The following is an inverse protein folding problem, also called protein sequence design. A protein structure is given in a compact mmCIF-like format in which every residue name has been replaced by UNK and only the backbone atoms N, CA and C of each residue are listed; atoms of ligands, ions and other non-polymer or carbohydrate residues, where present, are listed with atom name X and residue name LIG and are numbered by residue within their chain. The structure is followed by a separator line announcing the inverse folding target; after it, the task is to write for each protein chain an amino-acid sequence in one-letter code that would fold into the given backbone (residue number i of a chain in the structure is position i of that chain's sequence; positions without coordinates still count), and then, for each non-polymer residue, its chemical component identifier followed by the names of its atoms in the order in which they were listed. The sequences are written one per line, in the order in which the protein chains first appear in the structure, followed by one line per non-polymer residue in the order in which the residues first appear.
data_IF_622053677177
#
_entry.id   IF_622053677177
#
_cell.length_a   1.000
_cell.length_b   1.000
_cell.length_c   1.000
_cell.angle_alpha   90.00
_cell.angle_beta   90.00
_cell.angle_gamma   90.00
#
_symmetry.space_group_name_H-M   'P 1'
#
loop_
_entity.id
_entity.type
_entity.pdbx_description
1 polymer ?
#
# COMPACT_ATOMS: atom_id res chain seq x y z
N UNK A 1 50.44 -51.63 9.89
CA UNK A 1 50.08 -51.05 11.22
C UNK A 1 49.85 -49.33 10.58
N UNK A 2 50.76 -48.78 10.28
CA UNK A 2 51.29 -47.47 9.54
C UNK A 2 50.45 -46.92 9.03
N UNK A 3 49.53 -48.01 7.79
CA UNK A 3 48.77 -47.19 7.23
C UNK A 3 47.26 -47.00 7.72
N UNK A 4 46.88 -47.81 9.06
CA UNK A 4 45.82 -47.21 9.34
C UNK A 4 46.16 -46.18 10.31
N UNK A 5 46.55 -46.20 10.43
CA UNK A 5 47.06 -44.34 11.37
C UNK A 5 47.31 -43.15 10.45
N UNK A 6 47.77 -43.74 9.27
CA UNK A 6 47.41 -42.33 8.31
C UNK A 6 45.95 -42.10 7.47
N UNK A 7 45.12 -43.30 7.53
CA UNK A 7 44.20 -42.66 7.22
C UNK A 7 42.92 -42.73 8.23
N UNK A 8 43.35 -42.86 9.62
CA UNK A 8 42.90 -42.87 10.45
C UNK A 8 42.69 -40.99 10.93
N UNK A 9 44.26 -40.73 11.11
CA UNK A 9 44.53 -39.14 11.03
C UNK A 9 43.64 -38.22 9.65
N UNK A 10 43.65 -38.79 8.59
CA UNK A 10 43.26 -38.12 7.43
C UNK A 10 41.93 -37.58 7.90
N UNK A 11 40.95 -38.75 7.84
CA UNK A 11 39.99 -38.93 8.72
C UNK A 11 39.49 -37.70 10.01
N UNK A 12 40.22 -37.70 10.78
CA UNK A 12 40.23 -36.45 11.92
C UNK A 12 40.62 -35.39 10.95
N UNK A 13 41.13 -34.77 10.66
CA UNK A 13 41.27 -33.40 9.49
C UNK A 13 39.89 -33.06 8.95
N UNK A 14 39.94 -34.09 8.08
CA UNK A 14 38.64 -33.86 7.32
C UNK A 14 37.43 -33.76 8.54
N UNK A 15 37.26 -34.13 9.50
CA UNK A 15 36.20 -33.82 10.60
C UNK A 15 36.33 -32.45 11.02
N UNK A 16 37.60 -32.69 11.36
CA UNK A 16 37.84 -30.96 11.65
C UNK A 16 37.59 -29.93 10.96
N UNK A 17 37.75 -30.23 9.35
CA UNK A 17 37.45 -29.21 8.45
C UNK A 17 36.15 -29.16 8.14
N UNK A 18 35.10 -30.39 8.31
CA UNK A 18 33.30 -30.32 8.45
C UNK A 18 32.84 -29.95 9.60
N UNK A 19 33.83 -29.48 10.73
CA UNK A 19 33.34 -28.96 11.67
C UNK A 19 33.14 -27.27 11.87
N UNK A 20 33.98 -27.00 11.16
CA UNK A 20 34.72 -25.48 10.79
C UNK A 20 33.46 -25.33 9.84
N UNK A 21 33.45 -25.62 8.85
CA UNK A 21 32.60 -25.57 7.89
C UNK A 21 30.88 -25.72 8.45
N UNK A 22 30.54 -26.45 8.74
CA UNK A 22 29.30 -26.01 9.55
C UNK A 22 28.96 -25.08 10.82
N UNK A 23 29.96 -24.72 11.22
CA UNK A 23 30.23 -24.10 12.61
C UNK A 23 30.18 -22.41 11.77
N UNK A 24 30.64 -22.25 10.58
CA UNK A 24 30.43 -20.92 9.47
C UNK A 24 28.94 -21.27 8.77
N UNK A 25 28.45 -22.00 8.75
CA UNK A 25 27.01 -22.56 8.24
C UNK A 25 25.99 -22.15 9.24
N UNK A 26 26.21 -22.45 10.37
CA UNK A 26 25.45 -21.95 11.59
C UNK A 26 25.51 -20.04 11.54
N UNK A 27 26.22 -19.79 11.31
CA UNK A 27 26.65 -18.22 11.88
C UNK A 27 25.83 -17.52 10.32
N UNK A 28 26.10 -17.93 9.23
CA UNK A 28 25.54 -17.48 7.98
C UNK A 28 23.69 -17.66 8.28
N UNK A 29 23.20 -18.66 8.75
CA UNK A 29 21.91 -19.10 8.95
C UNK A 29 21.20 -18.30 10.13
N UNK A 30 21.82 -17.29 11.21
CA UNK A 30 21.55 -16.32 12.13
C UNK A 30 21.85 -15.16 11.43
N UNK A 31 22.27 -14.94 10.76
CA UNK A 31 22.51 -13.69 9.95
C UNK A 31 21.39 -13.59 9.42
N UNK A 32 21.38 -14.37 8.22
CA UNK A 32 19.61 -14.30 7.47
C UNK A 32 18.51 -14.31 8.40
N UNK A 33 18.64 -15.27 9.27
CA UNK A 33 17.13 -14.86 10.15
C UNK A 33 17.17 -13.33 10.54
N UNK A 34 18.63 -12.87 11.10
CA UNK A 34 18.21 -11.55 11.94
C UNK A 34 18.71 -10.46 10.72
N UNK A 35 18.42 -10.82 9.06
CA UNK A 35 18.28 -9.53 8.23
C UNK A 35 17.02 -10.25 7.84
N UNK A 36 16.38 -11.07 7.81
CA UNK A 36 14.66 -11.34 7.72
C UNK A 36 13.65 -10.55 8.86
N UNK A 37 14.26 -10.50 9.54
CA UNK A 37 13.45 -9.90 10.62
C UNK A 37 13.30 -8.60 10.56
N UNK A 38 14.76 -7.81 10.07
CA UNK A 38 15.10 -6.13 10.02
C UNK A 38 14.69 -5.97 8.77
N UNK A 39 14.41 -6.56 7.93
CA UNK A 39 13.51 -6.25 6.63
C UNK A 39 12.03 -6.17 7.08
N UNK A 40 11.45 -6.70 7.56
CA UNK A 40 9.79 -7.22 7.66
C UNK A 40 9.51 -6.07 8.67
N UNK A 41 10.54 -5.76 9.62
CA UNK A 41 10.21 -4.92 10.74
C UNK A 41 10.37 -3.30 9.80
N UNK A 42 11.41 -3.07 9.06
CA UNK A 42 11.41 -2.13 8.03
C UNK A 42 10.42 -1.66 7.30
N UNK A 43 9.82 -2.83 6.29
CA UNK A 43 8.36 -2.96 5.35
C UNK A 43 7.43 -2.16 6.62
N UNK A 44 7.04 -3.08 7.93
CA UNK A 44 6.01 -2.74 8.45
C UNK A 44 6.00 -1.24 8.96
N UNK A 45 7.12 -0.65 9.25
CA UNK A 45 7.37 1.20 8.88
C UNK A 45 7.17 1.23 8.10
N UNK A 46 7.04 1.31 6.78
CA UNK A 46 7.13 1.93 5.49
C UNK A 46 5.93 1.72 5.33
N UNK A 47 5.27 0.82 5.20
CA UNK A 47 3.57 0.61 5.54
C UNK A 47 3.06 1.59 6.08
N UNK A 48 3.50 1.92 7.53
CA UNK A 48 2.17 2.24 8.18
C UNK A 48 2.90 3.98 8.13
N UNK A 49 4.05 4.21 7.28
CA UNK A 49 4.43 5.72 7.21
C UNK A 49 3.29 6.57 5.88
N UNK A 50 3.42 5.39 4.69
CA UNK A 50 2.55 5.55 3.52
C UNK A 50 1.24 5.43 4.36
N UNK A 51 0.45 4.92 4.99
CA UNK A 51 -1.00 4.83 5.60
C UNK A 51 -1.26 6.27 6.37
N UNK A 52 0.02 6.39 6.78
CA UNK A 52 -0.11 8.34 7.78
C UNK A 52 0.00 9.23 6.74
N UNK A 53 1.33 8.82 6.04
CA UNK A 53 0.42 9.91 4.50
C UNK A 53 -0.11 10.54 4.11
N UNK A 54 -1.37 9.00 3.30
CA UNK A 54 -1.91 8.94 2.39
C UNK A 54 -3.27 9.83 3.52
N UNK A 55 -3.49 9.46 4.78
CA UNK A 55 -4.09 9.92 6.01
C UNK A 55 -4.17 11.31 5.97
N UNK A 56 -2.78 12.20 6.29
CA UNK A 56 -2.49 13.29 5.96
C UNK A 56 -3.42 14.45 4.57
N UNK A 57 -3.19 13.69 3.47
CA UNK A 57 -3.84 13.64 2.27
C UNK A 57 -5.08 13.92 2.19
N UNK A 58 -5.79 12.87 2.75
CA UNK A 58 -7.55 12.44 3.05
C UNK A 58 -7.63 14.15 4.13
N UNK A 59 -7.00 14.26 5.03
CA UNK A 59 -7.19 15.26 5.97
C UNK A 59 -7.48 16.74 5.75
N UNK A 60 -6.35 16.76 4.31
CA UNK A 60 -6.11 18.25 3.42
C UNK A 60 -7.58 18.19 2.55
N UNK A 61 -7.59 17.23 2.20
CA UNK A 61 -9.06 17.56 1.24
C UNK A 61 -10.30 17.67 1.68
N UNK A 62 -10.13 17.07 3.08
CA UNK A 62 -11.47 16.85 4.23
C UNK A 62 -11.61 18.57 4.99
N UNK A 63 -10.43 19.30 4.82
CA UNK A 63 -10.57 20.44 6.10
C UNK A 63 -11.45 21.62 5.09
N UNK A 64 -11.55 21.17 3.93
CA UNK A 64 -12.10 22.72 2.72
C UNK A 64 -13.32 21.97 2.66
N UNK A 65 -14.13 20.84 3.38
CA UNK A 65 -15.54 20.42 3.65
C UNK A 65 -15.60 19.60 5.38
N UNK A 66 -16.26 20.63 6.06
CA UNK A 66 -16.63 20.26 7.43
C UNK A 66 -17.47 18.99 7.62
N UNK A 67 -18.46 18.61 6.75
CA UNK A 67 -19.03 17.61 6.63
C UNK A 67 -18.67 16.28 6.27
N UNK A 68 -17.13 16.24 5.77
CA UNK A 68 -16.96 15.28 5.06
C UNK A 68 -15.69 14.94 6.32
N UNK A 69 -15.30 15.31 7.18
CA UNK A 69 -14.55 14.87 7.97
C UNK A 69 -15.04 13.24 8.38
N UNK A 70 -13.48 12.22 8.58
CA UNK A 70 -13.15 10.98 8.11
C UNK A 70 -14.46 10.69 7.43
N UNK A 71 -14.86 10.86 5.95
CA UNK A 71 -15.59 10.55 4.90
C UNK A 71 -14.98 9.52 4.58
N UNK A 72 -13.55 9.54 3.84
CA UNK A 72 -12.77 9.09 3.16
C UNK A 72 -12.29 7.81 4.43
N UNK A 73 -11.80 7.72 5.22
CA UNK A 73 -11.89 6.31 6.20
C UNK A 73 -13.23 5.61 6.21
N UNK A 74 -14.17 5.76 6.12
CA UNK A 74 -16.13 5.23 6.48
C UNK A 74 -15.87 4.96 4.87
N UNK A 75 -15.93 5.40 4.04
CA UNK A 75 -15.95 4.53 2.28
C UNK A 75 -14.48 3.63 2.37
N UNK A 76 -13.32 4.19 2.85
CA UNK A 76 -12.37 2.60 2.96
C UNK A 76 -12.56 1.86 3.70
N UNK A 77 -12.87 1.50 4.72
CA UNK A 77 -13.81 0.63 5.92
C UNK A 77 -15.14 0.06 4.69
N UNK A 78 -15.84 0.74 4.04
CA UNK A 78 -17.01 -0.01 3.92
C UNK A 78 -16.59 -0.89 1.99
N UNK A 79 -15.46 0.42 1.50
CA UNK A 79 -15.33 -0.71 0.14
C UNK A 79 -14.25 -1.94 0.60
N UNK A 80 -13.51 -1.49 1.75
CA UNK A 80 -12.47 -2.77 2.03
C UNK A 80 -13.61 -4.25 2.87
N UNK A 81 -14.59 -3.99 3.42
CA UNK A 81 -15.69 -5.02 3.70
C UNK A 81 -16.72 -5.44 2.39
N UNK A 82 -16.87 -4.98 1.44
CA UNK A 82 -17.20 -5.29 0.17
C UNK A 82 -15.98 -6.27 -0.40
N UNK A 83 -15.18 -5.62 -0.64
CA UNK A 83 -13.77 -6.50 -1.19
C UNK A 83 -13.73 -8.09 -0.50
N UNK A 84 -13.95 -7.80 0.80
CA UNK A 84 -13.70 -9.25 1.43
C UNK A 84 -14.62 -10.09 1.31
N UNK A 85 -15.40 -9.48 0.59
CA UNK A 85 -17.03 -10.45 1.12
C UNK A 85 -17.13 -10.59 -0.33
N UNK A 86 -16.58 -10.43 -1.18
CA UNK A 86 -16.08 -10.69 -2.77
C UNK A 86 -15.26 -11.83 -3.03
N UNK A 87 -14.36 -11.65 -1.71
CA UNK A 87 -13.15 -13.03 -1.24
C UNK A 87 -11.99 -12.39 -2.21
N UNK A 88 -11.74 -11.41 -2.55
CA UNK A 88 -10.63 -10.87 -3.55
C UNK A 88 -9.57 -11.32 -2.60
N UNK A 89 -8.28 -11.24 -3.18
CA UNK A 89 -7.03 -11.68 -2.19
C UNK A 89 -6.31 -10.53 -1.63
N UNK A 90 -6.01 -10.54 -0.87
CA UNK A 90 -5.66 -9.76 0.27
C UNK A 90 -4.96 -8.56 0.04
N UNK A 91 -3.95 -9.02 -0.91
CA UNK A 91 -3.16 -7.81 -1.70
C UNK A 91 -3.90 -6.85 -2.60
N UNK A 92 -5.23 -7.29 -3.20
CA UNK A 92 -6.36 -6.19 -4.11
C UNK A 92 -6.83 -5.49 -3.08
N UNK A 93 -7.58 -6.36 -1.75
CA UNK A 93 -7.74 -5.38 -0.48
C UNK A 93 -7.20 -4.48 -0.55
N UNK A 94 -6.44 -4.43 -0.22
CA UNK A 94 -4.85 -3.03 0.32
C UNK A 94 -5.02 -2.02 -0.80
N UNK A 95 -5.50 -2.53 -2.15
CA UNK A 95 -4.96 -1.42 -3.48
C UNK A 95 -6.73 -1.03 -2.85
N UNK A 96 -7.53 -1.50 -2.87
CA UNK A 96 -9.13 -0.94 -2.58
C UNK A 96 -9.19 0.00 -1.46
N UNK A 97 -8.70 -0.42 -0.52
CA UNK A 97 -8.25 0.50 0.86
C UNK A 97 -7.68 1.23 0.54
N UNK A 98 -6.33 1.53 0.03
CA UNK A 98 -5.63 2.49 -0.36
C UNK A 98 -6.20 3.58 -1.38
N UNK A 99 -7.01 3.13 -2.20
CA UNK A 99 -7.74 4.47 -3.41
C UNK A 99 -8.48 4.76 -2.91
N UNK A 100 -9.58 4.17 -1.98
CA UNK A 100 -11.00 4.56 -1.45
C UNK A 100 -10.50 5.65 -0.54
N UNK A 101 -9.48 5.10 0.06
CA UNK A 101 -8.80 6.73 1.16
C UNK A 101 -8.58 7.94 0.29
N UNK A 102 -8.17 7.98 -0.69
CA UNK A 102 -7.25 9.08 -1.91
C UNK A 102 -8.47 9.00 -3.50
N UNK A 103 -9.85 8.87 -3.47
CA UNK A 103 -10.60 8.45 -4.34
C UNK A 103 -10.72 10.26 -4.61
N UNK A 104 -10.90 11.22 -4.26
CA UNK A 104 -11.50 12.25 -4.06
C UNK A 104 -10.28 13.44 -4.17
N UNK A 105 -8.82 13.13 -4.10
CA UNK A 105 -8.06 13.76 -4.06
C UNK A 105 -8.24 15.12 -5.48
N UNK A 106 -8.61 14.39 -6.42
CA UNK A 106 -8.46 15.69 -7.40
C UNK A 106 -9.49 16.99 -7.16
N UNK A 107 -10.66 16.95 -5.67
CA UNK A 107 -11.11 18.07 -5.61
C UNK A 107 -10.55 19.30 -4.13
N UNK A 108 -9.24 19.09 -4.71
CA UNK A 108 -7.91 20.07 -4.07
C UNK A 108 -8.46 21.17 -5.37
N UNK A 109 -8.78 21.02 -6.16
CA UNK A 109 -8.88 22.21 -7.66
C UNK A 109 -9.75 23.03 -7.36
N UNK A 110 -11.31 22.25 -6.70
CA UNK A 110 -12.34 23.18 -6.71
C UNK A 110 -12.30 24.21 -5.66
N UNK A 111 -12.73 25.22 -6.33
CA UNK A 111 -13.02 26.51 -4.82
C UNK A 111 -13.81 25.83 -3.92
N UNK A 112 -13.52 26.23 -2.87
CA UNK A 112 -14.13 25.98 -1.44
C UNK A 112 -15.61 26.28 -1.51
N UNK A 113 -16.38 27.01 -1.88
CA UNK A 113 -17.68 27.91 -1.73
C UNK A 113 -18.30 26.92 -2.93
N UNK A 114 -17.50 26.24 -3.52
CA UNK A 114 -18.74 24.55 -4.36
C UNK A 114 -18.36 23.82 -3.79
N UNK A 115 -17.51 23.19 -2.81
CA UNK A 115 -16.74 21.74 -2.27
C UNK A 115 -17.83 22.06 -1.07
N UNK A 116 -17.96 22.87 -0.32
CA UNK A 116 -18.84 22.79 0.71
C UNK A 116 -20.03 23.68 0.61
N UNK A 117 -21.02 23.45 -0.65
CA UNK A 117 -22.04 24.20 -0.79
C UNK A 117 -23.14 22.89 -0.12
N UNK A 118 -23.93 23.39 1.07
CA UNK A 118 -25.23 22.58 1.29
C UNK A 118 -26.46 22.55 0.29
N UNK A 119 -26.35 23.60 -0.83
CA UNK A 119 -27.41 24.02 -1.70
C UNK A 119 -27.37 23.31 -2.50
N UNK A 120 -28.12 22.67 -3.96
CA UNK A 120 -28.30 22.59 -4.96
C UNK A 120 -27.25 23.19 -6.19
N UNK A 121 -26.35 22.76 -6.57
CA UNK A 121 -25.09 22.75 -7.51
C UNK A 121 -25.84 23.19 -8.71
N UNK A 122 -25.55 24.12 -9.23
CA UNK A 122 -26.16 24.84 -10.51
C UNK A 122 -25.26 23.80 -11.52
N UNK A 123 -25.59 23.79 -12.68
CA UNK A 123 -24.94 23.17 -13.71
C UNK A 123 -23.57 22.89 -13.86
N UNK A 124 -23.15 24.44 -13.97
CA UNK A 124 -21.81 24.75 -14.03
C UNK A 124 -20.76 24.41 -13.13
N UNK A 125 -21.43 24.68 -11.37
CA UNK A 125 -21.06 23.66 -10.33
C UNK A 125 -20.41 22.23 -11.10
N UNK A 126 -21.70 21.69 -11.09
CA UNK A 126 -21.41 20.28 -11.05
C UNK A 126 -20.97 19.74 -12.26
N UNK A 127 -20.99 20.26 -13.09
CA UNK A 127 -19.48 20.17 -14.32
C UNK A 127 -17.97 20.29 -13.82
N UNK A 128 -18.07 21.19 -12.80
CA UNK A 128 -16.62 21.38 -12.63
C UNK A 128 -16.48 20.61 -11.88
N UNK A 129 -17.42 19.87 -10.48
CA UNK A 129 -17.07 19.04 -9.61
C UNK A 129 -16.43 17.62 -10.32
N UNK A 130 -17.45 17.27 -11.57
CA UNK A 130 -17.21 15.94 -12.16
C UNK A 130 -16.02 15.59 -12.57
N UNK A 131 -14.97 17.18 -13.06
CA UNK A 131 -13.42 16.63 -13.39
C UNK A 131 -12.59 15.92 -12.30
N UNK A 132 -12.93 16.25 -11.24
CA UNK A 132 -12.25 15.55 -9.97
C UNK A 132 -11.23 14.22 -10.38
N UNK A 133 -11.97 13.11 -10.68
CA UNK A 133 -11.49 11.85 -11.05
C UNK A 133 -10.77 12.39 -12.50
N UNK A 134 -10.59 13.14 -13.10
CA UNK A 134 -9.65 12.85 -14.12
C UNK A 134 -8.43 13.82 -13.40
N UNK A 135 -8.76 15.01 -12.27
CA UNK A 135 -7.55 15.79 -11.57
C UNK A 135 -6.62 14.37 -10.76
N UNK A 136 -7.58 13.93 -9.58
CA UNK A 136 -6.93 13.19 -9.18
C UNK A 136 -6.21 11.78 -9.98
N UNK A 137 -6.88 11.36 -10.94
CA UNK A 137 -5.73 10.78 -11.88
C UNK A 137 -4.30 11.78 -12.46
N UNK A 138 -4.67 12.44 -12.84
CA UNK A 138 -3.22 13.61 -13.28
C UNK A 138 -2.44 13.52 -12.25
N UNK A 139 -2.49 13.93 -10.99
CA UNK A 139 -2.11 13.56 -9.85
C UNK A 139 -1.75 12.30 -9.26
N UNK A 140 -2.28 11.17 -9.46
CA UNK A 140 -1.65 10.10 -8.82
C UNK A 140 -0.88 9.35 -9.80
N UNK A 141 -0.89 9.30 -11.15
CA UNK A 141 -0.57 8.90 -12.15
C UNK A 141 1.02 9.13 -12.13
N UNK A 142 1.79 10.13 -11.83
CA UNK A 142 2.92 10.20 -11.63
C UNK A 142 3.60 9.66 -10.24
N UNK A 143 2.76 9.11 -9.53
CA UNK A 143 3.69 8.17 -8.32
C UNK A 143 3.79 6.75 -8.70
N UNK A 144 4.66 5.69 -8.82
CA UNK A 144 4.49 4.58 -8.86
C UNK A 144 4.00 3.81 -7.92
N UNK A 145 3.18 3.85 -7.94
CA UNK A 145 2.11 2.82 -6.70
C UNK A 145 1.77 1.23 -6.68
N UNK A 146 1.98 0.30 -5.84
CA UNK A 146 1.54 -1.00 -6.20
C UNK A 146 0.66 -1.59 -7.05
N UNK A 147 -0.65 -0.57 -6.88
CA UNK A 147 -1.70 -1.22 -7.42
C UNK A 147 -2.21 0.40 -8.53
N UNK A 148 -2.94 -0.14 -9.49
CA UNK A 148 -3.37 0.72 -10.37
C UNK A 148 -4.49 2.06 -9.65
N UNK A 149 -3.83 2.69 -8.54
CA UNK A 149 -4.56 3.62 -8.09
C UNK A 149 -5.51 4.57 -8.64
N UNK A 150 -4.61 5.11 -9.73
CA UNK A 150 -4.82 6.15 -10.51
C UNK A 150 -5.82 5.68 -11.38
N UNK A 151 -5.82 4.42 -12.05
CA UNK A 151 -7.27 4.08 -12.69
C UNK A 151 -8.35 3.98 -12.22
N UNK A 152 -8.12 3.38 -10.74
CA UNK A 152 -9.43 3.47 -9.91
C UNK A 152 -10.05 4.39 -9.43
N UNK A 153 -9.18 5.76 -9.41
CA UNK A 153 -10.07 7.26 -9.00
C UNK A 153 -10.36 7.89 -9.77
N UNK A 154 -10.24 7.36 -11.17
CA UNK A 154 -10.62 7.84 -12.29
C UNK A 154 -11.95 7.48 -13.46
N UNK A 155 -11.97 6.05 -12.38
CA UNK A 155 -12.90 5.37 -12.75
C UNK A 155 -14.49 5.39 -11.80
N UNK A 156 -13.75 6.02 -10.37
CA UNK A 156 -14.83 5.55 -9.43
C UNK A 156 -15.92 5.94 -9.11
N UNK A 157 -16.20 7.23 -10.16
CA UNK A 157 -17.52 7.56 -10.57
C UNK A 157 -18.62 6.71 -11.69
N UNK A 158 -17.71 6.51 -12.39
CA UNK A 158 -18.80 5.72 -13.34
C UNK A 158 -19.62 4.35 -13.01
N UNK A 159 -20.49 4.47 -13.77
CA UNK A 159 -21.75 3.45 -13.86
C UNK A 159 -21.27 2.31 -14.81
N UNK A 160 -21.65 1.07 -14.39
CA UNK A 160 -21.67 -0.31 -15.22
C UNK A 160 -22.67 0.13 -16.76
N UNK A 161 -23.98 0.91 -17.02
CA UNK A 161 -24.85 0.97 -17.78
C UNK A 161 -23.85 2.15 -18.79
N UNK A 162 -22.94 2.86 -18.45
CA UNK A 162 -22.00 3.61 -19.35
C UNK A 162 -22.57 4.97 -18.95
N UNK A 163 -23.19 5.74 -17.83
CA UNK A 163 -24.06 6.59 -17.77
C UNK A 163 -22.99 7.72 -16.74
N UNK A 164 -22.04 7.14 -16.50
CA UNK A 164 -20.86 7.90 -15.60
C UNK A 164 -20.92 8.88 -16.08
#
# INVERSE_FOLDING_TARGET
MMEKDKKKNQLVEELQEMREKIAGLEKVKVKCNQLEKKLKQSYKKLKKFMESIAYVITEIVEIRDPYLIGHHQRVSKLATAIAQEMKLPRDKIEGVRFASLVHDIGKVNLPTEIVSKLNKLSEVEFNLIKNHPRIGYDILKKVDFLWPIAEIVFQHQEKIDGSG
#
